data_IF_332592052201
#
_entry.id   IF_332592052201
#
_cell.length_a   1.000
_cell.length_b   1.000
_cell.length_c   1.000
_cell.angle_alpha   90.00
_cell.angle_beta   90.00
_cell.angle_gamma   90.00
#
_symmetry.space_group_name_H-M   'P 1'
#
loop_
_entity.id
_entity.type
_entity.pdbx_description
1 polymer ?
#
# COMPACT_ATOMS: atom_id res chain seq x y z
N UNK A 1 -19.51 -5.76 46.55
CA UNK A 1 -20.79 -6.12 47.19
C UNK A 1 -21.35 -4.45 48.02
N UNK A 2 -22.06 -3.97 47.35
CA UNK A 2 -23.05 -3.63 46.72
C UNK A 2 -23.71 -2.22 46.54
N UNK A 3 -23.89 -1.31 45.22
CA UNK A 3 -25.28 -1.28 44.55
C UNK A 3 -24.58 -0.64 43.25
N UNK A 4 -24.81 -0.46 42.20
CA UNK A 4 -26.26 -0.57 41.18
C UNK A 4 -27.09 -0.54 41.82
N UNK A 5 -27.40 1.17 42.11
CA UNK A 5 -29.12 1.08 41.72
C UNK A 5 -28.91 2.78 41.02
N UNK A 6 -29.70 3.39 39.96
CA UNK A 6 -30.25 4.69 39.25
C UNK A 6 -29.62 4.83 38.29
N UNK A 7 -29.97 4.75 37.08
CA UNK A 7 -30.91 4.78 36.30
C UNK A 7 -31.94 5.68 36.69
N UNK A 8 -31.96 6.47 35.45
CA UNK A 8 -33.07 6.98 34.71
C UNK A 8 -33.37 8.31 35.21
N UNK A 9 -33.17 9.85 35.18
CA UNK A 9 -33.58 10.99 34.68
C UNK A 9 -32.64 11.59 33.87
N UNK A 10 -33.32 12.12 32.53
CA UNK A 10 -34.20 12.49 31.64
C UNK A 10 -34.14 13.24 30.62
N UNK A 11 -34.64 13.24 29.74
CA UNK A 11 -34.54 13.27 28.17
C UNK A 11 -34.66 15.23 28.49
N UNK A 12 -33.52 15.56 27.66
CA UNK A 12 -33.88 16.16 26.31
C UNK A 12 -33.56 16.24 24.95
N UNK A 13 -34.43 16.95 24.55
CA UNK A 13 -34.02 17.13 22.99
C UNK A 13 -33.53 18.37 22.25
N UNK A 14 -33.05 18.11 21.07
CA UNK A 14 -32.12 18.87 20.01
C UNK A 14 -31.78 20.50 20.45
N UNK A 15 -31.24 21.02 18.87
CA UNK A 15 -30.31 20.33 18.30
C UNK A 15 -28.83 21.03 18.25
N UNK A 16 -27.98 21.10 16.93
CA UNK A 16 -27.70 22.03 16.24
C UNK A 16 -25.79 22.35 16.51
N UNK A 17 -25.19 21.61 15.25
CA UNK A 17 -24.00 22.56 14.88
C UNK A 17 -22.78 22.56 15.34
N UNK A 18 -22.14 21.69 15.59
CA UNK A 18 -20.74 21.80 16.38
C UNK A 18 -20.08 22.04 14.88
N UNK A 19 -19.56 23.03 14.90
CA UNK A 19 -18.46 23.47 13.56
C UNK A 19 -17.30 22.75 13.63
N UNK A 20 -17.30 22.03 12.76
CA UNK A 20 -16.22 20.98 12.35
C UNK A 20 -15.04 22.32 12.17
N UNK A 21 -14.08 22.18 12.72
CA UNK A 21 -12.81 23.50 13.02
C UNK A 21 -12.60 22.86 12.00
N UNK A 22 -11.58 23.81 11.17
CA UNK A 22 -10.81 23.18 9.85
C UNK A 22 -9.46 22.72 10.77
N UNK A 23 -8.80 21.43 11.08
CA UNK A 23 -7.98 21.46 11.07
C UNK A 23 -6.73 21.72 10.32
N UNK A 24 -6.46 22.99 10.65
CA UNK A 24 -4.64 23.71 9.93
C UNK A 24 -3.98 22.64 10.13
N UNK A 25 -4.10 21.95 8.55
CA UNK A 25 -2.63 21.06 8.49
C UNK A 25 -1.51 22.06 8.50
N UNK A 26 -0.54 22.39 9.49
CA UNK A 26 0.30 23.01 8.95
C UNK A 26 1.04 22.63 8.10
N UNK A 27 2.28 23.47 7.15
CA UNK A 27 2.97 22.72 5.86
C UNK A 27 3.05 21.03 6.14
N UNK A 28 3.20 20.63 5.27
CA UNK A 28 2.97 19.10 5.33
C UNK A 28 4.91 19.18 5.12
N UNK A 29 5.65 18.75 6.44
CA UNK A 29 7.09 18.84 6.43
C UNK A 29 7.29 17.61 5.94
N UNK A 30 6.72 16.79 6.16
CA UNK A 30 7.17 15.30 5.55
C UNK A 30 7.46 16.04 3.87
N UNK A 31 6.21 16.16 3.20
CA UNK A 31 6.35 16.52 1.61
C UNK A 31 7.46 17.59 1.36
N UNK A 32 7.51 18.51 1.92
CA UNK A 32 8.28 19.60 1.77
C UNK A 32 9.89 18.92 1.85
N UNK A 33 10.50 18.15 3.05
CA UNK A 33 11.27 17.45 2.71
C UNK A 33 11.76 16.46 1.55
N UNK A 34 10.44 15.51 1.27
CA UNK A 34 10.79 14.96 0.03
C UNK A 34 10.89 15.56 -1.28
N UNK A 35 10.29 16.87 -1.25
CA UNK A 35 10.01 17.72 -2.52
C UNK A 35 11.49 18.36 -2.85
N UNK A 36 12.57 18.67 -1.57
CA UNK A 36 13.50 19.23 -1.38
C UNK A 36 14.87 18.25 -2.15
N UNK A 37 14.32 17.16 -1.33
CA UNK A 37 15.61 16.17 -2.19
C UNK A 37 15.53 15.74 -3.61
N UNK A 38 14.14 15.51 -4.22
CA UNK A 38 14.14 15.42 -5.72
C UNK A 38 14.74 16.40 -6.32
N UNK A 39 14.44 17.83 -6.02
CA UNK A 39 14.99 19.38 -6.66
C UNK A 39 16.50 19.15 -6.58
N UNK A 40 17.07 18.91 -5.66
CA UNK A 40 18.39 18.71 -5.38
C UNK A 40 18.82 17.36 -6.74
N UNK A 41 18.51 16.34 -6.65
CA UNK A 41 18.48 15.60 -7.25
C UNK A 41 18.54 15.99 -9.02
N UNK A 42 17.29 16.47 -9.37
CA UNK A 42 17.22 17.00 -10.49
C UNK A 42 17.96 17.99 -11.12
N UNK A 43 18.23 18.47 -9.93
CA UNK A 43 19.38 19.97 -10.17
C UNK A 43 21.01 19.39 -10.48
N UNK A 44 21.57 18.29 -9.23
CA UNK A 44 22.54 17.23 -9.92
C UNK A 44 22.54 16.66 -11.29
N UNK A 45 21.64 16.16 -11.58
CA UNK A 45 21.27 15.65 -13.06
C UNK A 45 21.60 16.51 -14.27
N UNK A 46 20.87 17.81 -13.66
CA UNK A 46 21.01 19.08 -14.95
C UNK A 46 21.92 19.59 -14.95
N UNK A 47 22.79 19.70 -13.86
CA UNK A 47 24.20 20.24 -13.75
C UNK A 47 24.91 19.48 -14.70
N UNK A 48 25.10 17.87 -14.24
CA UNK A 48 25.58 17.33 -15.27
C UNK A 48 25.63 17.39 -16.71
N UNK A 49 24.35 17.13 -16.88
CA UNK A 49 23.89 17.36 -18.48
C UNK A 49 24.59 18.36 -18.91
N UNK A 50 24.45 19.62 -18.30
CA UNK A 50 24.78 20.77 -18.63
C UNK A 50 26.36 20.72 -18.91
N UNK A 51 27.04 20.19 -18.18
CA UNK A 51 28.41 20.23 -18.29
C UNK A 51 28.88 19.07 -19.18
N UNK A 52 28.63 18.20 -19.54
CA UNK A 52 28.38 17.04 -20.42
C UNK A 52 28.65 18.14 -21.79
N UNK A 53 26.90 18.32 -21.94
CA UNK A 53 26.49 19.79 -23.26
C UNK A 53 27.88 20.52 -23.51
N UNK A 54 28.31 21.12 -22.16
CA UNK A 54 29.17 21.91 -22.61
C UNK A 54 31.03 21.73 -23.16
N UNK A 55 30.68 20.55 -22.71
CA UNK A 55 32.34 19.96 -22.30
C UNK A 55 32.55 19.37 -24.00
N UNK A 56 31.87 18.42 -24.75
CA UNK A 56 32.43 18.01 -26.06
C UNK A 56 31.62 17.94 -27.08
N UNK A 57 32.00 17.52 -27.93
CA UNK A 57 31.24 16.90 -29.44
C UNK A 57 30.04 16.03 -29.10
N UNK A 58 29.09 16.56 -30.01
CA UNK A 58 27.85 16.32 -29.91
C UNK A 58 27.61 14.64 -29.75
N UNK A 59 28.42 13.55 -30.57
CA UNK A 59 27.97 12.14 -30.17
C UNK A 59 28.14 11.71 -29.04
N UNK A 60 29.19 12.55 -28.56
CA UNK A 60 29.96 11.80 -27.34
C UNK A 60 29.13 12.03 -25.69
N UNK A 61 28.53 13.32 -26.34
CA UNK A 61 27.91 14.30 -25.11
C UNK A 61 26.30 13.17 -25.04
N UNK A 62 25.59 13.19 -26.54
CA UNK A 62 24.43 11.80 -26.59
C UNK A 62 24.66 10.47 -25.64
N UNK A 63 25.88 10.11 -26.03
CA UNK A 63 26.63 8.80 -25.91
C UNK A 63 26.64 8.78 -23.98
N UNK A 64 27.12 10.04 -23.49
CA UNK A 64 27.38 10.13 -21.76
C UNK A 64 25.87 10.21 -21.14
N UNK A 65 25.10 10.76 -22.00
CA UNK A 65 23.70 10.76 -21.31
C UNK A 65 23.09 9.15 -21.58
N UNK A 66 23.17 9.49 -22.47
CA UNK A 66 21.89 7.65 -22.62
C UNK A 66 22.51 6.27 -21.77
N UNK A 67 23.82 6.67 -21.02
CA UNK A 67 24.03 5.21 -20.23
C UNK A 67 24.31 6.19 -19.21
N UNK A 68 23.85 7.23 -18.63
CA UNK A 68 23.77 8.07 -17.49
C UNK A 68 21.96 7.31 -17.04
N UNK A 69 21.37 7.55 -18.23
CA UNK A 69 19.99 7.73 -17.86
C UNK A 69 19.82 6.15 -17.87
N UNK A 70 20.09 5.19 -18.76
CA UNK A 70 20.12 3.50 -18.53
C UNK A 70 20.58 3.24 -16.92
N UNK A 71 21.60 4.05 -16.84
CA UNK A 71 22.16 3.13 -15.17
C UNK A 71 21.19 3.91 -14.20
N UNK A 72 20.73 5.00 -14.25
CA UNK A 72 20.00 5.73 -13.50
C UNK A 72 18.24 4.49 -13.23
N UNK A 73 18.03 4.27 -14.39
CA UNK A 73 16.60 3.57 -15.02
C UNK A 73 16.73 2.15 -14.23
N UNK A 74 18.09 1.12 -14.68
CA UNK A 74 18.29 0.09 -13.77
C UNK A 74 18.12 0.37 -12.02
N UNK A 75 19.18 1.21 -12.01
CA UNK A 75 18.95 1.46 -10.08
C UNK A 75 17.32 1.98 -9.74
N UNK A 76 16.68 2.70 -10.17
CA UNK A 76 15.03 3.08 -9.86
C UNK A 76 15.00 1.71 -9.72
N UNK A 77 14.46 1.18 -11.06
CA UNK A 77 13.64 -0.20 -10.80
C UNK A 77 14.11 -1.08 -9.93
N UNK A 78 15.78 -1.20 -9.74
CA UNK A 78 16.16 -1.77 -8.52
C UNK A 78 15.27 -1.29 -7.07
N UNK A 79 15.47 -0.10 -6.57
CA UNK A 79 15.08 1.19 -5.76
C UNK A 79 13.25 0.66 -5.73
N UNK A 80 12.94 0.85 -6.33
CA UNK A 80 11.14 0.46 -6.68
C UNK A 80 11.20 -0.84 -5.72
N UNK A 81 11.66 -1.77 -6.43
CA UNK A 81 11.47 -3.17 -5.87
C UNK A 81 11.82 -3.51 -4.28
N UNK A 82 12.99 -2.23 -3.60
CA UNK A 82 13.06 -2.65 -2.32
C UNK A 82 12.46 -1.77 -1.42
N UNK A 83 11.37 -1.01 -1.85
CA UNK A 83 10.64 0.47 -1.65
C UNK A 83 9.32 -0.56 -0.92
N UNK A 84 8.81 -1.58 -1.59
CA UNK A 84 7.60 -1.94 -1.92
C UNK A 84 7.43 -2.53 -0.09
N UNK A 85 6.32 -1.13 0.71
CA UNK A 85 6.11 -1.89 1.73
C UNK A 85 5.38 -2.89 1.50
N UNK A 86 6.04 -3.86 2.60
CA UNK A 86 5.27 -5.07 3.05
C UNK A 86 4.02 -5.11 4.48
N UNK A 87 3.78 -5.19 4.16
CA UNK A 87 2.18 -5.38 5.24
C UNK A 87 1.78 -6.50 5.75
N UNK A 88 2.37 -6.36 7.01
CA UNK A 88 2.89 -7.56 8.01
C UNK A 88 1.29 -7.52 8.19
N UNK A 89 0.49 -9.05 7.94
CA UNK A 89 -0.44 -9.28 8.50
C UNK A 89 -1.02 -9.50 9.89
N UNK A 90 0.31 -9.46 10.40
CA UNK A 90 0.27 -10.39 12.13
C UNK A 90 -0.37 -9.29 12.86
N UNK A 91 -0.83 -8.23 12.60
CA UNK A 91 -0.89 -6.63 13.52
C UNK A 91 -2.72 -7.09 13.59
N UNK A 92 -3.40 -8.60 12.99
CA UNK A 92 -4.79 -8.77 13.73
C UNK A 92 -4.42 -9.28 15.46
N UNK A 93 -4.76 -8.36 16.48
CA UNK A 93 -4.72 -9.39 17.28
C UNK A 93 -5.51 -11.12 17.16
N UNK A 94 -5.98 -11.72 17.62
CA UNK A 94 -6.87 -12.65 17.53
C UNK A 94 -7.65 -12.27 18.48
N UNK A 95 -9.57 -12.19 18.31
CA UNK A 95 -10.25 -11.26 18.89
C UNK A 95 -9.91 -11.83 20.26
N UNK A 96 -9.32 -10.72 20.70
CA UNK A 96 -9.50 -10.79 22.34
C UNK A 96 -11.01 -11.40 23.07
N UNK A 97 -11.20 -12.33 23.88
CA UNK A 97 -12.28 -12.72 23.75
C UNK A 97 -12.51 -11.84 25.56
N UNK A 98 -12.19 -10.35 25.09
CA UNK A 98 -12.09 -9.25 26.38
C UNK A 98 -14.05 -8.80 25.86
N UNK A 99 -14.86 -8.60 26.23
CA UNK A 99 -15.70 -8.12 26.59
C UNK A 99 -16.68 -7.97 25.23
N UNK A 100 -17.48 -8.58 24.44
CA UNK A 100 -18.45 -8.73 23.54
C UNK A 100 -18.47 -7.20 23.14
N UNK A 101 -18.26 -6.38 21.75
CA UNK A 101 -19.01 -5.64 21.08
C UNK A 101 -20.49 -6.07 21.16
N UNK A 102 -21.60 -5.26 21.34
CA UNK A 102 -23.00 -5.92 21.21
C UNK A 102 -22.99 -5.92 19.90
N UNK A 103 -22.83 -6.79 19.40
CA UNK A 103 -23.06 -6.90 17.93
C UNK A 103 -24.37 -7.55 17.67
N UNK A 104 -25.34 -6.59 17.46
CA UNK A 104 -27.16 -6.64 17.04
C UNK A 104 -27.62 -7.60 15.90
N UNK A 105 -26.46 -7.46 15.40
CA UNK A 105 -26.77 -8.19 13.76
C UNK A 105 -25.69 -9.28 13.27
N UNK A 106 -26.24 -10.48 12.61
CA UNK A 106 -25.27 -11.56 12.53
C UNK A 106 -24.47 -10.60 11.28
N UNK A 107 -25.65 -10.00 10.05
CA UNK A 107 -24.48 -8.97 9.26
C UNK A 107 -23.37 -7.96 9.33
N UNK A 108 -23.27 -7.76 10.77
CA UNK A 108 -22.06 -6.92 10.81
C UNK A 108 -20.59 -7.73 11.39
N UNK A 109 -21.14 -8.89 11.82
CA UNK A 109 -19.93 -9.81 11.73
C UNK A 109 -19.27 -10.27 10.40
N UNK A 110 -20.37 -10.69 10.05
CA UNK A 110 -20.04 -11.17 8.16
C UNK A 110 -19.17 -9.89 7.13
N UNK A 111 -19.76 -8.63 7.68
CA UNK A 111 -19.61 -7.35 7.35
C UNK A 111 -17.74 -7.20 7.19
N UNK A 112 -17.39 -7.52 8.90
CA UNK A 112 -16.23 -6.99 9.46
C UNK A 112 -14.92 -7.98 8.62
N UNK A 113 -15.61 -9.09 8.51
CA UNK A 113 -14.41 -10.67 7.95
C UNK A 113 -14.48 -10.50 6.29
N UNK A 114 -15.16 -10.17 5.41
CA UNK A 114 -15.59 -9.94 4.45
C UNK A 114 -14.58 -8.43 3.76
N UNK A 115 -14.75 -7.43 4.92
CA UNK A 115 -13.77 -5.99 4.70
C UNK A 115 -12.30 -7.01 4.49
N UNK A 116 -12.68 -7.67 5.99
CA UNK A 116 -11.15 -8.22 6.28
C UNK A 116 -10.43 -8.80 4.86
N UNK A 117 -11.13 -9.96 4.61
CA UNK A 117 -10.54 -10.73 3.55
C UNK A 117 -10.68 -9.90 2.16
N UNK A 118 -11.39 -8.98 2.03
CA UNK A 118 -11.01 -8.09 0.82
C UNK A 118 -9.48 -6.94 1.01
N UNK A 119 -9.42 -6.92 1.97
CA UNK A 119 -8.13 -6.14 2.01
C UNK A 119 -6.93 -7.22 2.17
N UNK A 120 -6.99 -8.32 2.32
CA UNK A 120 -5.89 -9.47 2.27
C UNK A 120 -5.28 -9.67 1.26
N UNK A 121 -6.90 -10.01 0.49
CA UNK A 121 -6.61 -11.00 -1.03
C UNK A 121 -5.87 -9.87 -2.14
N UNK A 122 -6.19 -8.46 -2.06
CA UNK A 122 -5.89 -8.02 -3.03
C UNK A 122 -4.52 -7.68 -3.00
N UNK A 123 -3.38 -7.70 -2.48
CA UNK A 123 -2.00 -7.02 -2.21
C UNK A 123 -1.29 -8.60 -2.15
N UNK A 124 -1.40 -9.53 -1.43
CA UNK A 124 -1.15 -10.92 -0.92
C UNK A 124 0.30 -11.29 -2.24
N UNK A 125 -0.74 -11.73 -3.50
CA UNK A 125 0.22 -12.25 -4.45
C UNK A 125 1.28 -11.28 -4.74
N UNK A 126 1.42 -10.24 -5.27
CA UNK A 126 2.60 -9.21 -5.61
C UNK A 126 3.21 -9.16 -4.57
N UNK A 127 2.87 -8.87 -3.27
CA UNK A 127 3.73 -8.48 -1.89
C UNK A 127 4.59 -10.58 -2.14
N UNK A 128 4.02 -11.43 -2.26
CA UNK A 128 5.05 -12.53 -1.94
C UNK A 128 5.89 -12.47 -2.97
N UNK A 129 5.37 -12.57 -4.66
CA UNK A 129 5.78 -12.04 -5.37
C UNK A 129 7.37 -11.58 -5.43
N UNK A 130 7.44 -10.08 -4.46
CA UNK A 130 8.23 -9.14 -4.23
C UNK A 130 8.90 -9.80 -3.45
N UNK A 131 8.91 -10.54 -2.18
CA UNK A 131 9.26 -10.73 -1.64
C UNK A 131 10.55 -11.98 -1.83
N UNK A 132 9.87 -12.89 -2.31
CA UNK A 132 10.43 -14.20 -2.96
C UNK A 132 12.10 -13.41 -4.30
N UNK A 133 11.03 -12.10 -4.91
CA UNK A 133 12.42 -11.46 -5.96
C UNK A 133 12.84 -11.25 -5.28
N UNK A 134 12.93 -10.23 -4.04
CA UNK A 134 13.90 -9.56 -3.30
C UNK A 134 15.06 -10.48 -2.59
N UNK A 135 14.07 -11.76 -1.88
CA UNK A 135 15.36 -12.65 -1.66
C UNK A 135 15.81 -13.55 -2.52
N UNK A 136 15.76 -13.63 -3.71
CA UNK A 136 16.77 -14.26 -4.90
C UNK A 136 17.64 -12.99 -5.13
N UNK A 137 17.61 -12.04 -5.33
CA UNK A 137 18.16 -10.79 -5.57
C UNK A 137 19.49 -10.27 -4.52
N UNK A 138 18.83 -10.20 -3.46
CA UNK A 138 20.15 -10.10 -2.15
C UNK A 138 20.95 -11.25 -1.85
N UNK A 139 20.30 -12.96 -2.46
CA UNK A 139 20.79 -13.94 -1.89
C UNK A 139 21.67 -14.27 -2.95
N UNK A 140 21.29 -13.64 -4.05
CA UNK A 140 22.69 -14.15 -5.50
C UNK A 140 23.04 -12.17 -5.71
N UNK A 141 22.70 -11.64 -4.97
CA UNK A 141 23.57 -10.08 -4.36
C UNK A 141 25.26 -10.68 -3.71
N UNK A 142 24.13 -11.27 -2.38
CA UNK A 142 25.63 -11.31 -1.68
C UNK A 142 26.52 -12.07 -2.05
N UNK A 143 26.49 -13.60 -2.90
CA UNK A 143 27.57 -14.41 -2.94
C UNK A 143 28.16 -13.71 -4.61
N UNK A 144 27.98 -13.29 -5.63
CA UNK A 144 28.55 -12.37 -6.54
C UNK A 144 28.69 -10.80 -6.00
N UNK A 145 29.08 -10.76 -4.48
CA UNK A 145 29.59 -9.26 -3.91
C UNK A 145 30.94 -8.79 -4.39
N UNK A 146 31.30 -10.15 -4.61
CA UNK A 146 32.99 -9.68 -4.61
C UNK A 146 33.48 -9.39 -5.89
N UNK A 147 32.14 -9.64 -6.98
CA UNK A 147 32.52 -9.36 -8.17
C UNK A 147 32.44 -8.41 -9.27
N UNK A 148 31.62 -7.74 -8.44
CA UNK A 148 31.23 -6.34 -8.13
C UNK A 148 31.65 -5.39 -9.33
N UNK A 149 33.23 -5.14 -8.24
CA UNK A 149 34.06 -4.20 -8.81
C UNK A 149 35.20 -4.70 -10.22
N UNK A 150 34.93 -5.85 -10.18
CA UNK A 150 35.51 -6.45 -11.18
C UNK A 150 34.47 -5.92 -12.71
N UNK A 151 32.93 -6.38 -12.09
CA UNK A 151 32.16 -5.91 -13.74
C UNK A 151 32.04 -4.49 -13.69
N UNK A 152 32.12 -3.32 -12.56
CA UNK A 152 32.13 -2.13 -12.91
C UNK A 152 32.97 -1.73 -13.36
N UNK A 153 34.44 -2.49 -13.22
CA UNK A 153 35.83 -1.83 -14.06
C UNK A 153 35.65 -2.42 -15.41
N UNK A 154 34.95 -3.49 -15.73
CA UNK A 154 34.79 -4.00 -17.30
C UNK A 154 33.77 -3.26 -17.61
N UNK A 155 32.45 -2.56 -17.20
CA UNK A 155 31.30 -1.79 -17.98
C UNK A 155 31.83 -0.26 -17.88
N UNK A 156 32.64 -0.11 -17.07
CA UNK A 156 33.68 1.28 -16.80
C UNK A 156 34.08 1.10 -18.90
N UNK A 157 35.04 0.53 -18.76
CA UNK A 157 36.40 0.10 -19.77
C UNK A 157 35.45 0.39 -21.43
N UNK A 158 33.99 -0.50 -21.11
CA UNK A 158 33.21 -0.38 -22.43
C UNK A 158 32.29 0.67 -22.48
N UNK A 159 32.12 2.08 -21.66
CA UNK A 159 31.85 2.86 -21.34
C UNK A 159 32.52 3.56 -22.05
N UNK A 160 34.01 3.67 -21.49
CA UNK A 160 35.06 4.87 -21.60
C UNK A 160 35.62 5.09 -23.28
N UNK A 161 35.30 4.00 -24.11
CA UNK A 161 35.12 3.98 -25.43
C UNK A 161 34.43 5.08 -26.50
N UNK A 162 33.07 5.06 -26.16
CA UNK A 162 32.13 6.05 -26.17
C UNK A 162 32.46 7.11 -26.27
N UNK A 163 33.00 7.39 -24.75
CA UNK A 163 33.35 8.82 -24.09
C UNK A 163 34.44 9.50 -24.91
N UNK A 164 35.32 9.08 -25.39
CA UNK A 164 36.60 9.91 -26.17
C UNK A 164 37.89 9.19 -25.62
N UNK A 165 39.14 9.66 -26.85
CA UNK A 165 40.33 9.22 -25.83
C UNK A 165 40.42 10.07 -24.61
N UNK A 166 39.94 10.95 -23.69
CA UNK A 166 40.55 11.50 -22.79
C UNK A 166 41.30 10.41 -21.43
N UNK A 167 42.35 10.83 -21.27
CA UNK A 167 42.79 10.06 -19.98
C UNK A 167 42.02 9.84 -18.64
N UNK A 168 40.89 10.50 -18.62
CA UNK A 168 39.80 10.77 -17.28
C UNK A 168 38.77 9.76 -17.61
N UNK A 169 38.41 8.92 -19.13
CA UNK A 169 37.42 8.87 -19.57
C UNK A 169 36.71 7.37 -18.68
N UNK A 170 38.06 6.64 -17.84
CA UNK A 170 37.58 5.21 -17.45
C UNK A 170 37.51 5.81 -15.94
N UNK A 171 37.62 6.75 -15.36
CA UNK A 171 37.42 7.44 -14.33
C UNK A 171 36.03 8.05 -13.94
N UNK A 172 35.77 9.02 -15.26
CA UNK A 172 34.25 9.18 -15.60
C UNK A 172 33.06 8.14 -15.69
N UNK A 173 33.49 7.06 -16.25
CA UNK A 173 32.63 6.29 -16.77
C UNK A 173 31.72 5.32 -15.32
N UNK A 174 33.32 5.40 -14.38
CA UNK A 174 33.09 4.43 -13.04
C UNK A 174 32.35 5.76 -12.23
N UNK A 175 32.89 6.50 -12.31
CA UNK A 175 32.02 7.78 -11.82
C UNK A 175 30.41 7.48 -11.75
N UNK A 176 30.61 7.93 -13.11
CA UNK A 176 28.92 7.35 -13.90
C UNK A 176 27.92 6.34 -13.78
N UNK A 177 28.81 5.04 -13.71
CA UNK A 177 28.10 3.85 -12.72
C UNK A 177 27.67 3.99 -11.78
N UNK A 178 28.62 4.28 -10.56
CA UNK A 178 28.52 4.57 -8.83
C UNK A 178 27.71 5.24 -8.83
N UNK A 179 27.35 6.76 -9.58
CA UNK A 179 26.97 8.11 -9.11
C UNK A 179 25.33 7.69 -9.19
N UNK A 180 24.46 7.30 -10.73
CA UNK A 180 23.94 7.38 -10.99
C UNK A 180 23.14 5.86 -10.99
N UNK A 181 23.43 4.46 -10.68
CA UNK A 181 23.02 3.61 -10.10
C UNK A 181 22.44 3.75 -8.86
N UNK A 182 23.43 3.86 -8.28
CA UNK A 182 23.11 4.97 -6.47
C UNK A 182 22.01 5.89 -6.29
N UNK A 183 21.70 6.85 -7.15
CA UNK A 183 21.17 8.03 -7.35
C UNK A 183 19.98 7.53 -7.71
N UNK A 184 19.76 6.31 -8.90
CA UNK A 184 18.68 5.62 -9.23
C UNK A 184 17.71 5.08 -8.49
N UNK A 185 18.57 4.13 -7.62
CA UNK A 185 18.15 3.34 -6.50
C UNK A 185 17.41 4.32 -5.46
N UNK A 186 17.88 5.60 -5.28
CA UNK A 186 17.31 6.00 -3.91
C UNK A 186 15.93 7.12 -4.26
N UNK A 187 16.45 7.51 -5.76
CA UNK A 187 14.99 8.11 -6.20
C UNK A 187 13.65 6.73 -6.13
N UNK A 188 14.09 5.86 -7.09
CA UNK A 188 13.39 4.48 -6.82
C UNK A 188 12.76 4.27 -5.38
N UNK A 189 13.84 4.31 -4.61
CA UNK A 189 13.39 3.81 -3.27
C UNK A 189 12.39 4.84 -2.70
N UNK A 190 13.00 6.20 -2.04
CA UNK A 190 12.33 6.99 -1.65
C UNK A 190 10.92 7.78 -2.19
N UNK A 191 10.75 7.56 -3.56
CA UNK A 191 9.51 7.83 -4.35
C UNK A 191 8.49 6.43 -4.31
N UNK A 192 8.89 5.13 -4.42
CA UNK A 192 8.26 4.12 -4.05
C UNK A 192 7.54 4.30 -2.56
N UNK A 193 8.61 4.52 -1.53
CA UNK A 193 7.94 4.27 -0.80
C UNK A 193 7.25 5.89 0.23
N UNK A 194 7.37 6.85 -0.23
CA UNK A 194 6.71 7.76 0.01
C UNK A 194 5.09 7.86 -1.08
N UNK A 195 5.08 7.52 -2.21
CA UNK A 195 3.68 7.75 -2.77
C UNK A 195 3.35 6.51 -2.49
N UNK A 196 3.47 5.50 -2.35
CA UNK A 196 2.96 3.48 -2.48
C UNK A 196 2.06 3.50 -1.61
N UNK A 197 2.26 3.95 -0.46
CA UNK A 197 1.29 3.47 0.62
C UNK A 197 -0.10 4.22 0.31
N UNK A 198 0.20 5.77 0.12
CA UNK A 198 -0.67 6.54 0.03
C UNK A 198 -1.89 6.51 -1.23
N UNK A 199 -1.50 6.31 -2.15
CA UNK A 199 -2.35 5.29 -3.39
C UNK A 199 -2.82 4.10 -2.81
N UNK A 200 -2.43 3.51 -2.11
CA UNK A 200 -2.75 2.34 -1.99
C UNK A 200 -4.03 2.27 -0.73
N UNK A 201 -3.69 2.70 0.40
CA UNK A 201 -4.34 3.43 0.91
C UNK A 201 -6.03 3.97 0.88
N UNK A 202 -5.46 4.92 -0.28
CA UNK A 202 -6.76 5.64 -1.31
C UNK A 202 -7.85 4.61 -1.78
N UNK A 203 -6.75 3.47 -2.63
CA UNK A 203 -7.80 2.51 -3.39
C UNK A 203 -8.50 1.23 -2.37
N UNK A 204 -7.80 1.38 -1.04
CA UNK A 204 -8.58 0.60 0.01
C UNK A 204 -10.02 1.00 0.39
N UNK A 205 -9.84 2.33 0.54
CA UNK A 205 -11.03 2.87 1.42
C UNK A 205 -11.69 3.06 0.19
N UNK A 206 -11.38 3.26 -0.93
CA UNK A 206 -13.15 3.21 -2.11
C UNK A 206 -13.54 1.54 -2.43
N UNK A 207 -12.30 1.06 -2.38
CA UNK A 207 -12.94 -0.39 -2.38
C UNK A 207 -14.10 -0.77 -1.01
N UNK A 208 -13.26 -0.59 0.22
CA UNK A 208 -14.08 -1.46 1.51
C UNK A 208 -16.03 0.00 1.35
N UNK A 209 -15.56 1.31 0.68
CA UNK A 209 -17.19 1.92 0.23
C UNK A 209 -18.14 1.28 -0.32
N UNK A 210 -17.12 0.92 -1.39
CA UNK A 210 -18.28 0.25 -3.26
C UNK A 210 -18.73 -1.55 -2.29
N UNK A 211 -17.92 -2.02 -0.87
CA UNK A 211 -18.39 -2.82 -0.71
C UNK A 211 -19.58 -2.98 0.27
N UNK A 212 -19.42 -2.02 1.38
CA UNK A 212 -20.20 -1.44 2.18
C UNK A 212 -21.44 -1.10 1.35
N UNK A 213 -21.48 -0.59 0.39
CA UNK A 213 -22.84 -0.26 -0.39
C UNK A 213 -23.66 -0.91 -1.12
N UNK A 214 -22.59 -2.55 -2.06
CA UNK A 214 -23.35 -3.98 -2.16
C UNK A 214 -24.13 -4.12 -0.89
N UNK A 215 -22.99 -4.75 0.30
CA UNK A 215 -24.24 -5.46 1.66
C UNK A 215 -25.39 -4.71 1.99
N UNK A 216 -24.84 -3.31 1.63
CA UNK A 216 -26.74 -2.41 2.55
C UNK A 216 -27.39 -2.64 1.21
N UNK A 217 -27.26 -2.78 0.37
CA UNK A 217 -27.85 -2.90 -0.95
C UNK A 217 -28.95 -4.44 -0.72
N UNK A 218 -27.95 -5.71 -0.58
CA UNK A 218 -28.54 -7.14 -0.50
C UNK A 218 -29.00 -7.57 1.02
N UNK A 219 -29.15 -6.40 2.06
CA UNK A 219 -29.36 -7.08 3.49
C UNK A 219 -31.33 -7.26 3.08
N UNK A 220 -31.71 -5.73 2.48
CA UNK A 220 -33.72 -5.96 2.17
C UNK A 220 -33.95 -7.21 1.54
N UNK A 221 -32.94 -7.32 0.70
CA UNK A 221 -33.69 -8.54 -0.13
C UNK A 221 -33.30 -10.24 -0.01
N UNK A 222 -32.11 -10.21 1.18
CA UNK A 222 -32.28 -11.13 2.01
C UNK A 222 -33.14 -11.16 3.01
N UNK A 223 -33.69 -10.25 4.21
CA UNK A 223 -34.56 -10.00 4.90
C UNK A 223 -35.85 -10.42 4.25
N UNK A 224 -36.06 -9.56 2.94
CA UNK A 224 -37.47 -10.15 2.15
C UNK A 224 -37.62 -11.63 1.80
N UNK A 225 -36.30 -12.31 1.17
CA UNK A 225 -36.63 -14.17 1.10
C UNK A 225 -36.89 -14.80 2.54
N UNK A 226 -36.33 -14.16 3.37
CA UNK A 226 -36.12 -15.22 4.63
C UNK A 226 -37.88 -15.04 4.86
N UNK A 227 -38.44 -13.74 4.99
CA UNK A 227 -39.73 -14.04 5.52
C UNK A 227 -40.93 -14.41 4.15
N UNK A 228 -40.00 -15.11 3.38
CA UNK A 228 -40.97 -15.90 2.39
C UNK A 228 -40.53 -17.41 2.68
N UNK A 229 -39.74 -17.57 3.35
CA UNK A 229 -39.40 -19.14 3.56
C UNK A 229 -39.81 -20.00 5.23
N UNK A 230 -40.78 -19.00 5.84
CA UNK A 230 -41.17 -19.33 7.29
C UNK A 230 -41.83 -19.98 7.34
N UNK A 231 -41.54 -21.50 8.04
CA UNK A 231 -42.74 -22.13 7.70
C UNK A 231 -43.57 -21.83 8.26
N UNK A 232 -45.36 -22.93 7.56
CA UNK A 232 -46.56 -22.57 7.97
C UNK A 232 -46.37 -23.03 9.19
N UNK A 233 -47.38 -22.08 10.06
CA UNK A 233 -47.57 -22.53 11.35
C UNK A 233 -48.59 -23.62 11.07
N UNK A 234 -48.25 -24.81 11.95
CA UNK A 234 -49.01 -26.27 11.86
C UNK A 234 -50.43 -25.66 12.35
N UNK A 235 -51.67 -26.09 11.93
CA UNK A 235 -52.74 -25.96 12.47
C UNK A 235 -52.92 -26.69 13.79
N UNK A 236 -53.70 -26.30 14.53
CA UNK A 236 -53.95 -26.70 16.16
C UNK A 236 -54.93 -27.43 16.06
N UNK A 237 -55.08 -29.00 16.59
CA UNK A 237 -55.76 -30.10 17.08
C UNK A 237 -56.64 -29.51 17.14
N UNK A 238 -57.90 -29.07 16.64
CA UNK A 238 -58.96 -28.89 17.41
C UNK A 238 -59.80 -30.12 17.97
N UNK A 239 -59.86 -29.87 19.87
CA UNK A 239 -60.03 -31.03 20.69
C UNK A 239 -61.77 -31.00 20.35
N UNK A 240 -61.93 -32.34 19.95
CA UNK A 240 -63.53 -32.22 20.17
C UNK A 240 -64.16 -32.88 20.92
N UNK A 241 -65.04 -32.03 21.88
CA UNK A 241 -66.18 -32.53 23.00
C UNK A 241 -66.72 -33.50 22.24
N UNK A 242 -66.63 -34.94 23.58
CA UNK A 242 -67.83 -35.47 23.09
C UNK A 242 -67.93 -35.57 25.36
N UNK A 243 -69.53 -35.19 25.08
CA UNK A 243 -70.21 -35.28 26.27
C UNK A 243 -70.36 -36.99 26.52
N UNK A 244 -70.26 -37.40 27.76
CA UNK A 244 -70.16 -38.78 28.12
C UNK A 244 -71.60 -38.72 28.76
N UNK A 245 -72.74 -38.97 29.03
CA UNK A 245 -74.33 -39.30 29.16
C UNK A 245 -73.20 -40.69 30.05
N UNK A 246 -74.66 -40.67 31.28
CA UNK A 246 -74.88 -41.63 32.56
C UNK A 246 -75.10 -42.86 32.52
N UNK A 247 -74.86 -43.44 33.23
CA UNK A 247 -75.01 -45.06 32.86
C UNK A 247 -74.53 -45.52 34.36
#
# INVERSE_FOLDING_TARGET
MFKTFQICLGQDPHPQNGDAKPSSHGPNFFGLRILLLWMSGFLAVALFALCVLYSSDWPQSATMLIWSFGICAVGAIIGFLFAIPRVVSDSIPPPARTTQPEVNSPLELTLIDEVKRHRLAANTNLEQVSDWLTKIIVGVGLIELNEIPTLVNRLAALMSIGFGDAPASLSVATAVIVLFSAGGFLIGYVTTRAFLPHILQAAEENAVAALLSRLRHAKPKAEAANTQCAPAPQPEAGGHSSSRTSG
#
